data_IF_665274848202
#
_entry.id   IF_665274848202
#
_cell.length_a   1.000
_cell.length_b   1.000
_cell.length_c   1.000
_cell.angle_alpha   90.00
_cell.angle_beta   90.00
_cell.angle_gamma   90.00
#
_symmetry.space_group_name_H-M   'P 1'
#
loop_
_entity.id
_entity.type
_entity.pdbx_description
1 polymer ?
#
# COMPACT_ATOMS: atom_id res chain seq x y z
N UNK A 1 -63.38 -30.48 58.17
CA UNK A 1 -63.85 -29.96 56.97
C UNK A 1 -62.34 -29.59 56.40
N UNK A 2 -61.34 -30.84 55.84
CA UNK A 2 -60.12 -30.78 55.74
C UNK A 2 -60.40 -30.71 54.36
N UNK A 3 -59.59 -29.80 53.50
CA UNK A 3 -59.39 -29.46 52.55
C UNK A 3 -57.72 -29.60 51.89
N UNK A 4 -58.10 -30.77 50.95
CA UNK A 4 -56.78 -31.42 50.36
C UNK A 4 -56.22 -30.65 49.27
N UNK A 5 -54.88 -29.84 49.41
CA UNK A 5 -54.31 -29.34 48.17
C UNK A 5 -53.17 -30.42 47.45
N UNK A 6 -53.62 -30.96 46.30
CA UNK A 6 -52.70 -32.12 45.44
C UNK A 6 -51.76 -30.97 45.05
N UNK A 7 -50.81 -31.34 45.14
CA UNK A 7 -49.75 -30.20 44.48
C UNK A 7 -49.03 -31.43 43.71
N UNK A 8 -49.08 -30.56 42.49
CA UNK A 8 -48.73 -31.11 41.30
C UNK A 8 -47.13 -31.33 40.90
N UNK A 9 -46.05 -32.55 40.74
CA UNK A 9 -44.99 -31.73 40.74
C UNK A 9 -44.42 -32.57 39.50
N UNK A 10 -44.65 -31.50 38.58
CA UNK A 10 -44.15 -31.50 37.21
C UNK A 10 -42.80 -31.67 37.02
N UNK A 11 -42.49 -32.57 36.30
CA UNK A 11 -40.95 -33.13 36.31
C UNK A 11 -40.41 -32.70 34.73
N UNK A 12 -39.65 -31.54 35.15
CA UNK A 12 -39.14 -30.88 34.08
C UNK A 12 -37.74 -31.91 33.93
N UNK A 13 -37.97 -32.75 32.67
CA UNK A 13 -37.26 -33.49 31.92
C UNK A 13 -35.82 -32.49 30.89
N UNK A 14 -35.43 -32.28 31.75
CA UNK A 14 -34.21 -31.58 30.69
C UNK A 14 -33.34 -32.27 29.86
N UNK A 15 -33.26 -32.61 29.04
CA UNK A 15 -32.71 -32.96 27.73
C UNK A 15 -31.67 -32.41 27.25
N UNK A 16 -30.48 -32.52 27.95
CA UNK A 16 -29.26 -31.96 27.51
C UNK A 16 -28.79 -32.92 26.62
N UNK A 17 -29.08 -31.81 25.47
CA UNK A 17 -28.49 -32.56 23.71
C UNK A 17 -26.79 -32.08 24.24
N UNK A 18 -26.28 -33.03 24.39
CA UNK A 18 -24.67 -33.22 24.43
C UNK A 18 -24.26 -33.19 23.07
N UNK A 19 -23.97 -31.92 22.75
CA UNK A 19 -23.22 -31.32 21.44
C UNK A 19 -21.94 -32.70 21.56
N UNK A 20 -21.64 -33.60 20.90
CA UNK A 20 -20.70 -33.79 20.57
C UNK A 20 -19.49 -33.13 20.20
N UNK A 21 -18.57 -33.18 21.37
CA UNK A 21 -16.83 -32.32 21.47
C UNK A 21 -16.71 -32.93 20.28
N UNK A 22 -16.11 -32.61 18.86
CA UNK A 22 -15.21 -33.03 18.11
C UNK A 22 -14.83 -33.21 18.83
N UNK A 23 -13.77 -33.85 19.04
CA UNK A 23 -12.28 -33.99 19.36
C UNK A 23 -11.38 -34.17 17.97
N UNK A 24 -10.90 -32.56 18.24
CA UNK A 24 -9.73 -32.08 17.22
C UNK A 24 -8.56 -32.58 17.03
N UNK A 25 -8.41 -33.86 16.42
CA UNK A 25 -7.50 -34.41 16.63
C UNK A 25 -5.94 -33.60 16.46
N UNK A 26 -5.09 -34.08 17.85
CA UNK A 26 -4.57 -32.46 18.63
C UNK A 26 -3.36 -33.26 17.52
N UNK A 27 -2.84 -32.94 16.67
CA UNK A 27 -1.46 -32.88 16.14
C UNK A 27 -0.38 -32.36 16.38
N UNK A 28 0.69 -33.54 16.69
CA UNK A 28 1.92 -32.62 17.26
C UNK A 28 2.82 -32.74 16.14
N UNK A 29 3.58 -31.92 16.39
CA UNK A 29 4.31 -31.50 15.23
C UNK A 29 6.03 -32.25 15.74
N UNK A 30 6.08 -33.17 15.12
CA UNK A 30 7.34 -34.11 15.55
C UNK A 30 8.33 -33.38 14.92
N UNK A 31 8.70 -33.30 13.85
CA UNK A 31 9.77 -32.56 12.67
C UNK A 31 9.43 -31.53 11.83
N UNK A 32 9.76 -30.38 11.97
CA UNK A 32 10.00 -29.31 10.89
C UNK A 32 11.48 -29.74 10.04
N UNK A 33 11.48 -29.72 8.79
CA UNK A 33 12.33 -29.37 7.50
C UNK A 33 12.66 -28.44 6.99
N UNK A 34 13.04 -27.30 6.78
CA UNK A 34 12.76 -26.35 6.08
C UNK A 34 13.92 -26.47 4.56
N UNK A 35 13.90 -26.07 3.65
CA UNK A 35 15.41 -25.42 3.14
C UNK A 35 14.56 -24.35 1.96
N UNK A 36 16.01 -23.69 1.52
CA UNK A 36 15.99 -22.03 0.99
C UNK A 36 16.46 -22.23 -0.52
N UNK A 37 15.64 -22.50 -1.18
CA UNK A 37 15.76 -22.74 -3.15
C UNK A 37 16.40 -21.40 -3.30
N UNK A 38 17.70 -20.45 -3.67
CA UNK A 38 17.72 -19.41 -4.35
C UNK A 38 16.72 -19.51 -5.51
N UNK A 39 15.85 -18.37 -6.41
CA UNK A 39 15.41 -18.48 -7.39
C UNK A 39 16.27 -17.40 -8.39
N UNK A 40 17.49 -18.03 -8.98
CA UNK A 40 18.73 -16.99 -9.65
C UNK A 40 18.38 -17.25 -11.03
N UNK A 41 19.93 -16.83 -11.93
CA UNK A 41 19.72 -17.28 -12.98
C UNK A 41 19.84 -18.66 -14.17
N UNK A 42 20.45 -19.49 -12.97
CA UNK A 42 20.46 -20.59 -13.09
C UNK A 42 19.18 -21.22 -13.15
N UNK A 43 17.98 -20.85 -13.28
CA UNK A 43 16.62 -21.45 -13.21
C UNK A 43 16.06 -20.77 -14.90
N UNK A 44 16.96 -20.02 -15.83
CA UNK A 44 16.29 -19.17 -16.99
C UNK A 44 17.06 -20.38 -17.70
N UNK A 45 18.12 -21.17 -17.68
CA UNK A 45 18.55 -22.24 -18.68
C UNK A 45 17.99 -23.58 -19.09
N UNK A 46 16.37 -23.65 -18.89
CA UNK A 46 15.82 -24.45 -19.14
C UNK A 46 14.86 -23.45 -19.57
N UNK A 47 14.42 -23.27 -20.57
CA UNK A 47 12.89 -22.33 -21.50
C UNK A 47 12.55 -23.48 -21.38
N UNK A 48 10.97 -23.03 -20.60
CA UNK A 48 9.92 -24.06 -21.26
C UNK A 48 8.88 -23.41 -22.15
N UNK A 49 9.56 -24.00 -23.10
CA UNK A 49 8.72 -23.64 -24.71
C UNK A 49 6.87 -23.31 -24.26
N UNK A 50 6.34 -24.29 -23.75
CA UNK A 50 4.92 -24.12 -23.88
C UNK A 50 4.19 -23.16 -23.11
N UNK A 51 5.20 -22.49 -21.90
CA UNK A 51 4.93 -21.58 -21.43
C UNK A 51 5.09 -20.37 -21.86
N UNK A 52 6.20 -20.47 -22.36
CA UNK A 52 6.44 -19.06 -23.56
C UNK A 52 5.42 -19.12 -24.74
N UNK A 53 5.01 -19.87 -25.55
CA UNK A 53 4.20 -20.15 -26.27
C UNK A 53 3.04 -19.24 -25.83
N UNK A 54 2.25 -19.92 -24.40
CA UNK A 54 0.75 -19.12 -24.07
C UNK A 54 1.39 -18.15 -23.79
N UNK A 55 2.33 -17.18 -23.24
CA UNK A 55 2.64 -16.06 -22.77
C UNK A 55 3.12 -14.54 -23.85
N UNK A 56 3.58 -15.68 -24.96
CA UNK A 56 3.81 -14.92 -25.95
C UNK A 56 2.85 -13.89 -26.61
N UNK A 57 1.29 -14.05 -26.49
CA UNK A 57 0.43 -13.39 -27.32
C UNK A 57 -0.09 -12.18 -26.05
N UNK A 58 0.51 -12.03 -25.26
CA UNK A 58 0.15 -11.30 -23.58
C UNK A 58 1.04 -10.25 -23.72
N UNK A 59 2.52 -11.15 -23.63
CA UNK A 59 4.05 -10.33 -23.59
C UNK A 59 3.71 -9.37 -24.85
N UNK A 60 3.84 -9.80 -25.61
CA UNK A 60 4.05 -8.54 -27.24
C UNK A 60 2.93 -7.35 -27.02
N UNK A 61 1.55 -7.33 -26.40
CA UNK A 61 0.56 -6.36 -25.89
C UNK A 61 1.27 -5.77 -24.93
N UNK A 62 1.64 -6.15 -23.90
CA UNK A 62 2.28 -5.54 -22.93
C UNK A 62 3.30 -4.76 -23.04
N UNK A 63 4.59 -4.86 -23.29
CA UNK A 63 5.82 -4.92 -24.22
C UNK A 63 5.70 -3.65 -24.74
N UNK A 64 4.27 -3.18 -26.07
CA UNK A 64 4.59 -2.56 -26.48
C UNK A 64 4.08 -1.22 -25.75
N UNK A 65 3.58 -1.28 -25.27
CA UNK A 65 2.68 -0.52 -24.14
C UNK A 65 4.20 0.07 -23.14
N UNK A 66 4.50 -1.09 -22.49
CA UNK A 66 5.82 -0.80 -21.69
C UNK A 66 6.75 0.38 -21.88
N UNK A 67 7.41 -0.23 -22.91
CA UNK A 67 8.87 0.50 -23.91
C UNK A 67 8.18 1.50 -24.44
N UNK A 68 7.29 2.30 -24.26
CA UNK A 68 6.56 3.37 -25.06
C UNK A 68 7.53 4.59 -24.24
N UNK A 69 8.09 5.65 -24.78
CA UNK A 69 9.21 6.52 -23.98
C UNK A 69 8.19 7.62 -24.04
N UNK A 70 8.03 8.08 -22.87
CA UNK A 70 7.18 9.19 -22.13
C UNK A 70 7.74 10.32 -21.61
N UNK A 71 9.00 10.37 -21.83
CA UNK A 71 10.08 11.57 -21.19
C UNK A 71 11.08 11.46 -21.52
N UNK A 72 12.41 12.01 -20.73
CA UNK A 72 13.58 12.31 -20.54
C UNK A 72 13.72 12.30 -18.76
N UNK A 73 14.97 11.77 -18.22
CA UNK A 73 15.36 12.78 -16.92
C UNK A 73 16.74 12.80 -17.10
N UNK A 74 17.01 13.97 -16.34
CA UNK A 74 18.26 14.33 -16.96
C UNK A 74 18.99 13.90 -15.67
N UNK A 75 18.97 13.08 -14.29
CA UNK A 75 19.40 12.35 -13.69
C UNK A 75 18.57 11.15 -12.89
N UNK A 76 18.75 10.15 -12.14
CA UNK A 76 18.54 8.90 -11.37
C UNK A 76 18.05 9.58 -10.45
N UNK A 77 16.26 9.53 -10.22
CA UNK A 77 15.79 9.94 -8.76
C UNK A 77 15.28 9.07 -7.95
N UNK A 78 15.60 8.84 -6.55
CA UNK A 78 15.40 7.59 -6.02
C UNK A 78 14.45 8.14 -4.47
N UNK A 79 13.94 7.10 -3.68
CA UNK A 79 12.85 7.43 -2.88
C UNK A 79 14.02 7.41 -1.14
N UNK A 80 13.58 8.31 -0.59
CA UNK A 80 14.24 8.19 0.73
C UNK A 80 14.00 9.81 1.72
N UNK A 81 14.06 9.39 3.34
CA UNK A 81 13.47 10.15 3.64
C UNK A 81 14.74 11.01 4.43
N UNK A 82 14.12 12.28 4.95
CA UNK A 82 12.71 12.83 5.01
C UNK A 82 12.20 13.42 4.30
N UNK A 83 13.27 13.25 2.90
CA UNK A 83 12.77 14.26 1.75
C UNK A 83 13.43 13.45 0.49
N UNK A 84 12.85 13.32 -0.74
CA UNK A 84 13.72 13.11 -1.81
C UNK A 84 13.11 13.69 -3.16
N UNK A 85 14.16 13.67 -4.56
CA UNK A 85 13.77 14.13 -5.27
C UNK A 85 12.29 13.14 -6.04
N UNK A 86 12.56 11.94 -6.27
CA UNK A 86 11.59 11.12 -6.72
C UNK A 86 9.91 11.74 -6.15
N UNK A 87 10.07 11.58 -4.47
CA UNK A 87 8.89 11.87 -3.90
C UNK A 87 8.33 13.71 -3.98
N UNK A 88 9.36 14.19 -4.04
CA UNK A 88 8.69 15.68 -4.28
C UNK A 88 8.34 16.00 -6.01
N UNK A 89 8.26 15.02 -6.72
CA UNK A 89 8.43 14.95 -8.10
C UNK A 89 6.91 14.60 -8.50
N UNK A 90 6.69 12.78 -7.75
CA UNK A 90 5.40 12.59 -7.23
C UNK A 90 4.30 13.19 -6.93
N UNK A 91 4.70 14.01 -5.46
CA UNK A 91 3.71 15.03 -5.17
C UNK A 91 3.51 16.00 -5.94
N UNK A 92 4.22 16.52 -6.69
CA UNK A 92 4.31 17.72 -7.13
C UNK A 92 3.07 17.25 -8.48
N UNK A 93 3.70 15.99 -9.35
CA UNK A 93 2.90 15.97 -10.07
C UNK A 93 0.93 15.72 -9.76
N UNK A 94 0.85 14.90 -8.60
CA UNK A 94 -0.18 14.95 -7.76
C UNK A 94 -1.13 16.43 -7.13
N UNK A 95 -0.38 17.19 -7.43
CA UNK A 95 -0.65 18.49 -6.87
C UNK A 95 -1.03 19.13 -8.06
N UNK A 96 -0.76 19.05 -9.36
CA UNK A 96 -0.93 19.25 -10.63
C UNK A 96 -2.19 19.08 -11.21
N UNK A 97 -2.23 17.60 -11.07
CA UNK A 97 -3.40 16.72 -11.31
C UNK A 97 -4.47 17.26 -11.17
N UNK A 98 -4.46 17.99 -9.48
CA UNK A 98 -5.95 18.35 -9.25
C UNK A 98 -6.51 19.45 -9.53
N UNK A 99 -6.23 19.77 -10.73
CA UNK A 99 -6.57 20.59 -11.66
C UNK A 99 -7.59 19.93 -12.53
N UNK A 100 -7.75 18.93 -13.42
CA UNK A 100 -8.41 18.04 -14.00
C UNK A 100 -9.80 17.89 -13.09
N UNK A 101 -10.10 18.23 -11.57
CA UNK A 101 -11.18 18.38 -10.57
C UNK A 101 -11.38 19.51 -10.51
N UNK A 102 -10.25 20.32 -9.75
CA UNK A 102 -10.65 21.58 -9.18
C UNK A 102 -10.48 22.81 -9.96
N UNK A 103 -10.12 22.57 -11.64
CA UNK A 103 -10.06 23.88 -12.25
C UNK A 103 -8.66 24.72 -11.68
N UNK A 104 -8.01 24.72 -11.04
CA UNK A 104 -6.66 24.90 -10.26
C UNK A 104 -5.62 24.06 -9.81
N UNK A 105 -4.38 24.04 -9.20
CA UNK A 105 -3.68 22.90 -8.09
C UNK A 105 -4.48 23.04 -7.04
N UNK A 106 -4.14 21.95 -6.64
CA UNK A 106 -4.65 21.74 -5.15
C UNK A 106 -3.42 22.39 -4.17
N UNK A 107 -3.72 23.32 -3.05
CA UNK A 107 -3.14 23.98 -2.55
C UNK A 107 -1.09 23.13 -1.70
N UNK A 108 -1.88 21.59 -1.71
CA UNK A 108 -0.66 20.68 -1.44
C UNK A 108 -0.89 19.21 -2.20
N UNK A 109 0.43 18.42 -2.55
CA UNK A 109 0.28 17.28 -2.93
C UNK A 109 0.77 16.45 -1.54
N UNK A 110 0.38 15.61 -1.61
CA UNK A 110 0.64 14.16 -0.73
C UNK A 110 1.12 12.80 -1.21
N UNK A 111 1.98 12.34 -1.32
CA UNK A 111 2.32 10.82 -1.35
C UNK A 111 3.17 9.98 -0.70
N UNK A 112 2.18 8.86 -0.33
CA UNK A 112 3.10 7.91 1.10
C UNK A 112 4.47 7.66 0.04
N UNK A 113 5.51 7.18 1.01
CA UNK A 113 7.04 7.38 -0.09
C UNK A 113 6.79 5.83 0.07
N UNK A 114 6.19 4.90 1.27
CA UNK A 114 6.49 3.15 0.82
C UNK A 114 5.52 2.63 -0.35
N UNK A 115 4.56 3.51 -0.95
CA UNK A 115 3.93 3.91 -2.32
C UNK A 115 4.99 3.54 -3.62
N UNK A 116 5.91 4.28 -3.26
CA UNK A 116 7.15 4.60 -4.24
C UNK A 116 7.42 2.97 -4.41
N UNK A 117 8.13 2.42 -5.30
CA UNK A 117 8.70 0.62 -5.38
C UNK A 117 9.73 0.90 -5.84
N UNK A 118 10.03 1.53 -6.77
CA UNK A 118 11.21 1.51 -7.63
C UNK A 118 11.91 3.08 -7.81
N UNK A 119 13.05 3.50 -8.22
CA UNK A 119 14.02 4.70 -8.79
C UNK A 119 13.17 4.78 -9.92
N UNK A 120 13.07 6.19 -10.75
CA UNK A 120 13.37 6.85 -11.87
C UNK A 120 14.99 6.58 -12.51
N UNK A 121 14.77 6.27 -13.10
CA UNK A 121 15.98 5.96 -14.18
C UNK A 121 16.74 7.37 -14.58
N UNK A 122 18.58 8.04 -14.88
CA UNK A 122 18.77 8.33 -15.83
C UNK A 122 18.36 8.36 -17.07
N UNK A 123 18.02 9.18 -18.14
CA UNK A 123 17.98 9.11 -19.33
C UNK A 123 15.91 8.74 -19.67
N UNK A 124 15.87 8.03 -20.93
CA UNK A 124 14.22 7.90 -21.80
C UNK A 124 13.63 7.18 -20.71
N UNK A 125 12.64 7.83 -20.21
CA UNK A 125 11.57 7.12 -19.45
C UNK A 125 10.29 6.65 -20.21
N UNK A 126 10.11 5.36 -20.13
CA UNK A 126 9.53 4.72 -19.83
C UNK A 126 7.56 4.23 -19.44
N UNK A 127 6.72 3.71 -20.23
CA UNK A 127 5.46 3.46 -19.11
C UNK A 127 5.87 2.61 -17.92
N UNK A 128 6.69 1.59 -18.71
CA UNK A 128 7.22 0.56 -17.77
C UNK A 128 7.22 1.23 -16.80
N UNK A 129 8.68 2.01 -16.80
CA UNK A 129 9.49 2.41 -15.20
C UNK A 129 8.72 3.02 -14.41
N UNK A 130 7.50 4.27 -15.26
CA UNK A 130 6.11 4.49 -14.04
C UNK A 130 5.20 3.51 -13.75
N UNK A 131 5.06 2.59 -14.02
CA UNK A 131 4.48 1.51 -13.81
C UNK A 131 5.55 0.86 -12.59
N UNK A 132 6.75 0.69 -12.43
CA UNK A 132 7.28 -0.31 -11.82
C UNK A 132 7.59 0.69 -10.47
N UNK A 133 7.49 2.26 -10.67
CA UNK A 133 7.66 3.38 -9.57
C UNK A 133 6.19 3.00 -8.82
N UNK A 134 5.08 2.64 -9.27
CA UNK A 134 3.40 3.33 -8.70
C UNK A 134 2.91 1.77 -9.28
N UNK A 135 2.95 0.70 -9.05
CA UNK A 135 2.30 -0.92 -9.73
C UNK A 135 0.94 -0.94 -8.94
N UNK A 136 0.24 0.15 -8.51
CA UNK A 136 -0.47 0.11 -7.70
C UNK A 136 -2.06 1.05 -8.10
N UNK A 137 -3.14 0.26 -8.82
CA UNK A 137 -4.55 1.13 -9.13
C UNK A 137 -4.70 1.82 -7.49
N UNK A 138 -4.05 3.20 -7.80
CA UNK A 138 -4.82 3.99 -7.16
C UNK A 138 -5.80 5.11 -7.23
N UNK A 139 -6.56 5.74 -6.86
CA UNK A 139 -7.37 6.99 -7.12
C UNK A 139 -6.45 8.18 -6.90
N UNK A 140 -7.05 9.53 -7.18
CA UNK A 140 -6.34 10.25 -7.19
C UNK A 140 -7.47 11.28 -6.32
N UNK A 141 -7.55 11.34 -4.64
CA UNK A 141 -8.28 11.88 -4.36
C UNK A 141 -8.24 13.33 -4.06
N UNK A 142 -8.93 14.14 -3.90
CA UNK A 142 -8.80 15.81 -3.29
C UNK A 142 -9.60 15.80 -2.19
N UNK A 143 -9.20 16.27 -1.23
CA UNK A 143 -9.93 16.37 0.61
C UNK A 143 -9.72 18.18 0.69
N UNK A 144 -11.22 18.17 0.67
CA UNK A 144 -11.06 19.66 1.95
C UNK A 144 -11.35 19.63 3.71
N UNK A 145 -9.91 20.09 3.55
CA UNK A 145 -9.66 19.96 5.36
C UNK A 145 -9.93 21.31 6.06
N UNK A 146 -10.11 21.04 7.31
CA UNK A 146 -9.88 21.87 8.24
C UNK A 146 -8.36 22.18 8.64
N UNK A 147 -7.67 23.77 8.85
CA UNK A 147 -7.15 23.91 9.29
C UNK A 147 -6.41 22.72 10.52
N UNK A 148 -7.23 22.53 11.65
CA UNK A 148 -6.86 21.80 12.93
C UNK A 148 -6.83 20.17 12.65
N UNK A 149 -7.12 19.79 11.10
CA UNK A 149 -7.00 18.61 11.16
C UNK A 149 -5.83 18.53 9.88
N UNK A 150 -5.47 19.40 9.45
CA UNK A 150 -4.85 19.41 8.39
C UNK A 150 -2.88 19.60 9.54
N UNK A 151 -2.89 20.08 10.43
CA UNK A 151 -2.15 20.23 11.59
C UNK A 151 -1.73 18.66 11.90
N UNK A 152 -2.88 17.84 11.77
CA UNK A 152 -2.67 16.39 13.12
C UNK A 152 -2.14 15.59 11.92
N UNK A 153 -2.02 16.35 10.15
CA UNK A 153 -1.61 15.51 9.19
C UNK A 153 -0.37 16.30 9.39
N UNK A 154 -0.05 16.93 9.72
CA UNK A 154 1.20 17.52 9.23
C UNK A 154 2.16 16.62 10.81
N UNK A 155 1.37 16.73 12.25
CA UNK A 155 2.26 15.70 13.02
C UNK A 155 2.09 14.31 12.71
N UNK A 156 1.66 13.84 12.52
CA UNK A 156 1.61 11.85 11.52
C UNK A 156 2.84 12.18 10.79
N UNK A 157 3.25 13.13 9.35
CA UNK A 157 3.86 13.03 8.21
C UNK A 157 5.25 13.58 9.27
N UNK A 158 5.01 14.23 10.08
CA UNK A 158 6.06 14.52 11.22
C UNK A 158 6.77 13.17 11.90
N UNK A 159 5.95 12.24 12.56
CA UNK A 159 5.87 10.95 13.00
C UNK A 159 6.72 9.68 12.32
N UNK A 160 6.21 9.78 11.03
CA UNK A 160 7.26 9.13 10.29
C UNK A 160 8.01 9.61 9.50
N UNK A 161 8.85 10.74 9.91
CA UNK A 161 9.98 11.17 9.59
C UNK A 161 10.00 11.90 8.06
N UNK A 162 8.74 12.04 7.55
CA UNK A 162 9.00 12.65 6.27
C UNK A 162 8.34 12.08 5.38
N UNK A 163 7.19 12.48 4.32
CA UNK A 163 6.85 11.95 3.53
C UNK A 163 7.20 12.85 2.18
N UNK A 164 6.51 12.24 0.80
CA UNK A 164 6.11 12.90 -0.60
C UNK A 164 5.66 14.02 -0.48
N UNK A 165 6.09 15.29 -0.24
CA UNK A 165 5.05 16.93 0.15
C UNK A 165 5.25 17.45 -1.02
N UNK A 166 4.45 18.43 -1.72
CA UNK A 166 4.63 19.54 -2.12
C UNK A 166 3.30 20.59 -2.05
N UNK A 167 4.26 22.01 -2.30
CA UNK A 167 3.05 22.98 -2.36
C UNK A 167 3.11 23.72 -0.21
N UNK A 168 3.98 22.48 0.27
CA UNK A 168 4.65 23.21 1.69
C UNK A 168 6.05 22.83 1.71
N UNK A 169 6.03 23.44 2.76
CA UNK A 169 7.70 22.62 4.04
C UNK A 169 7.31 22.37 5.24
N UNK A 170 7.98 21.41 5.66
CA UNK A 170 8.01 20.89 7.26
C UNK A 170 9.27 20.78 7.90
N UNK A 171 9.44 21.75 9.06
CA UNK A 171 10.69 21.50 9.68
C UNK A 171 9.90 20.71 10.91
N UNK A 172 10.92 19.28 10.69
CA UNK A 172 10.48 18.18 11.92
C UNK A 172 12.19 17.76 12.40
N UNK A 173 12.06 17.17 13.73
CA UNK A 173 13.23 17.44 14.50
C UNK A 173 13.39 15.90 14.12
N UNK A 174 14.47 15.48 15.03
CA UNK A 174 15.26 13.92 14.39
C UNK A 174 14.32 13.18 15.28
N UNK A 175 13.43 13.74 16.47
CA UNK A 175 12.86 12.43 16.89
C UNK A 175 11.10 12.73 16.38
N UNK A 176 10.96 13.32 15.60
CA UNK A 176 9.44 12.97 14.43
C UNK A 176 9.10 14.17 15.19
N UNK A 177 9.44 15.23 15.60
CA UNK A 177 7.96 16.37 16.06
C UNK A 177 8.23 17.30 14.83
N UNK A 178 7.23 17.92 14.59
CA UNK A 178 7.12 18.97 13.91
C UNK A 178 6.82 20.19 14.50
N UNK A 179 8.10 21.22 14.17
CA UNK A 179 8.52 22.58 14.59
C UNK A 179 7.57 23.67 13.85
N UNK A 180 7.82 23.34 12.78
CA UNK A 180 7.14 24.65 11.89
C UNK A 180 6.77 23.91 10.06
N UNK A 181 6.03 24.95 9.88
CA UNK A 181 5.37 24.55 8.57
C UNK A 181 5.42 26.11 7.46
N UNK A 182 5.52 26.17 6.33
CA UNK A 182 5.30 27.66 5.44
C UNK A 182 4.74 26.78 3.93
N UNK A 183 3.88 27.63 3.71
CA UNK A 183 3.70 27.48 2.24
C UNK A 183 4.80 28.08 1.36
N UNK A 184 4.92 26.87 0.57
CA UNK A 184 5.83 26.88 -0.87
C UNK A 184 5.27 27.46 -2.10
N UNK A 185 5.60 29.29 -2.44
CA UNK A 185 5.08 29.45 -3.34
C UNK A 185 5.65 29.78 -4.39
#
# INVERSE_FOLDING_TARGET
KYLMVATFAGGFLFTSCRTARETTAQYEVTKVEGSMITIDSVWDTIPNAKAAEILKPYKEKVDAMMYEVIGTSAMKMDKGGPESLLSNLVAGVLQQAAVQVLGKPADMGLVNMGGLRNILPEGDITVGDVFEILPFENSLCVLTMKGTDLRRLFEAIASLHGEGVSGIRLEITKNGKLLNRSEER
#
